data_IF_838494432729
#
_entry.id   IF_838494432729
#
_cell.length_a   1.000
_cell.length_b   1.000
_cell.length_c   1.000
_cell.angle_alpha   90.00
_cell.angle_beta   90.00
_cell.angle_gamma   90.00
#
_symmetry.space_group_name_H-M   'P 1'
#
loop_
_entity.id
_entity.type
_entity.pdbx_description
1 polymer ?
#
# COMPACT_ATOMS: atom_id res chain seq x y z
N UNK A 1 -33.63 -16.59 -23.34
CA UNK A 1 -34.12 -16.00 -22.07
C UNK A 1 -33.75 -16.82 -20.51
N UNK A 2 -34.13 -18.15 -20.67
CA UNK A 2 -33.68 -19.17 -19.53
C UNK A 2 -31.86 -19.10 -18.92
N UNK A 3 -30.94 -18.53 -19.67
CA UNK A 3 -29.76 -19.10 -19.41
C UNK A 3 -29.19 -17.89 -18.61
N UNK A 4 -29.92 -16.56 -18.59
CA UNK A 4 -29.59 -15.64 -17.71
C UNK A 4 -30.21 -15.71 -16.76
N UNK A 5 -31.28 -16.49 -16.27
CA UNK A 5 -31.90 -16.15 -15.37
C UNK A 5 -31.35 -17.51 -14.51
N UNK A 6 -31.10 -18.43 -15.28
CA UNK A 6 -30.16 -19.83 -14.28
C UNK A 6 -29.08 -19.46 -13.80
N UNK A 7 -28.52 -18.12 -14.51
CA UNK A 7 -26.76 -17.48 -13.96
C UNK A 7 -27.09 -16.91 -12.48
N UNK A 8 -28.35 -15.92 -12.73
CA UNK A 8 -28.94 -14.97 -11.68
C UNK A 8 -29.40 -16.01 -10.25
N UNK A 9 -29.85 -16.84 -11.28
CA UNK A 9 -30.20 -17.97 -9.29
C UNK A 9 -29.32 -18.61 -8.83
N UNK A 10 -28.36 -19.42 -9.60
CA UNK A 10 -26.89 -19.57 -8.85
C UNK A 10 -26.40 -19.06 -8.31
N UNK A 11 -26.11 -17.11 -8.80
CA UNK A 11 -25.10 -16.37 -7.72
C UNK A 11 -26.26 -15.94 -6.90
N UNK A 12 -27.56 -16.30 -6.55
CA UNK A 12 -28.57 -15.90 -5.32
C UNK A 12 -28.17 -16.92 -4.40
N UNK A 13 -28.02 -17.87 -4.88
CA UNK A 13 -27.98 -19.48 -4.34
C UNK A 13 -26.39 -19.43 -3.42
N UNK A 14 -25.71 -19.03 -4.21
CA UNK A 14 -23.90 -18.91 -3.61
C UNK A 14 -23.81 -17.68 -2.51
N UNK A 15 -24.31 -16.82 -3.15
CA UNK A 15 -24.92 -15.09 -2.07
C UNK A 15 -25.57 -16.04 -0.98
N UNK A 16 -26.50 -16.14 -0.83
CA UNK A 16 -26.94 -16.68 0.50
C UNK A 16 -26.69 -17.67 1.75
N UNK A 17 -25.72 -18.49 0.48
CA UNK A 17 -24.89 -19.82 1.31
C UNK A 17 -23.54 -19.25 2.07
N UNK A 18 -23.02 -18.35 1.38
CA UNK A 18 -21.99 -17.21 1.61
C UNK A 18 -22.67 -16.89 2.94
N UNK A 19 -23.30 -15.87 3.34
CA UNK A 19 -24.29 -14.96 4.09
C UNK A 19 -24.68 -16.21 4.98
N UNK A 20 -25.00 -17.04 4.88
CA UNK A 20 -25.60 -18.17 5.78
C UNK A 20 -24.35 -18.78 6.92
N UNK A 21 -23.22 -19.03 6.17
CA UNK A 21 -21.76 -19.63 6.19
C UNK A 21 -21.26 -18.87 7.12
N UNK A 22 -21.05 -17.12 6.81
CA UNK A 22 -20.87 -15.74 7.35
C UNK A 22 -21.43 -15.29 8.33
N UNK A 23 -23.15 -15.81 8.33
CA UNK A 23 -23.64 -15.93 9.81
C UNK A 23 -23.22 -16.93 11.00
N UNK A 24 -23.24 -18.21 10.74
CA UNK A 24 -23.08 -19.20 11.19
C UNK A 24 -21.66 -19.13 12.15
N UNK A 25 -20.50 -18.48 11.48
CA UNK A 25 -19.09 -17.94 11.98
C UNK A 25 -19.06 -17.08 12.71
N UNK A 26 -19.67 -15.93 12.45
CA UNK A 26 -20.13 -14.71 13.27
C UNK A 26 -20.92 -15.47 14.94
N UNK A 27 -22.01 -16.17 15.02
CA UNK A 27 -22.32 -16.92 16.34
C UNK A 27 -21.27 -17.66 17.02
N UNK A 28 -20.37 -18.52 16.22
CA UNK A 28 -18.89 -19.33 16.97
C UNK A 28 -18.07 -18.45 17.52
N UNK A 29 -17.98 -17.32 16.65
CA UNK A 29 -17.03 -16.19 16.77
C UNK A 29 -17.12 -15.55 18.72
N UNK A 30 -19.01 -15.29 18.79
CA UNK A 30 -19.14 -14.32 20.24
C UNK A 30 -19.15 -15.82 21.03
N UNK A 31 -18.81 -17.07 21.26
CA UNK A 31 -18.18 -18.00 22.15
C UNK A 31 -17.01 -18.07 22.10
N UNK A 32 -16.16 -18.00 21.09
CA UNK A 32 -14.88 -18.19 21.34
C UNK A 32 -13.74 -16.96 21.79
N UNK A 33 -14.73 -15.33 21.74
CA UNK A 33 -14.48 -14.05 21.86
C UNK A 33 -13.54 -14.28 22.86
N UNK A 34 -12.30 -13.86 23.13
CA UNK A 34 -11.26 -13.39 24.12
C UNK A 34 -10.47 -11.89 23.85
N UNK A 35 -10.65 -11.30 24.81
CA UNK A 35 -9.94 -9.63 25.17
C UNK A 35 -8.33 -10.03 25.50
N UNK A 36 -7.85 -10.89 25.37
CA UNK A 36 -6.66 -11.16 26.16
C UNK A 36 -5.71 -10.50 24.67
N UNK A 37 -5.75 -10.92 23.73
CA UNK A 37 -4.60 -10.10 22.34
C UNK A 37 -4.45 -8.44 22.48
N UNK A 38 -6.27 -8.51 22.78
CA UNK A 38 -6.30 -6.58 22.89
C UNK A 38 -6.03 -6.24 23.96
N UNK A 39 -6.12 -6.52 25.44
CA UNK A 39 -5.58 -6.48 26.95
C UNK A 39 -4.30 -6.57 26.63
N UNK A 40 -3.51 -7.23 26.02
CA UNK A 40 -2.00 -6.94 25.55
C UNK A 40 -1.70 -6.30 24.99
N UNK A 41 -1.84 -5.75 23.65
CA UNK A 41 -1.55 -4.88 23.04
C UNK A 41 -1.48 -3.62 23.58
N UNK A 42 -3.10 -3.24 24.31
CA UNK A 42 -3.26 -2.22 24.50
C UNK A 42 -1.86 -1.84 25.90
N UNK A 43 -1.87 -2.63 26.54
CA UNK A 43 -1.14 -2.39 28.14
C UNK A 43 0.88 -2.65 27.57
N UNK A 44 0.81 -3.15 26.80
CA UNK A 44 2.64 -3.60 26.23
C UNK A 44 3.02 -2.72 24.87
N UNK A 45 2.07 -2.58 24.23
CA UNK A 45 2.39 -2.27 22.75
C UNK A 45 3.26 -0.77 22.67
N UNK A 46 3.26 0.29 23.24
CA UNK A 46 4.29 1.50 23.50
C UNK A 46 5.77 0.79 24.04
N UNK A 47 5.52 0.34 25.17
CA UNK A 47 6.48 -0.48 25.96
C UNK A 47 7.47 -1.31 24.54
N UNK A 48 6.92 -2.11 24.02
CA UNK A 48 7.43 -3.25 23.01
C UNK A 48 8.04 -2.53 22.10
N UNK A 49 6.96 -1.83 21.58
CA UNK A 49 7.23 -1.16 19.97
C UNK A 49 7.80 0.48 19.79
N UNK A 50 7.49 0.89 20.88
CA UNK A 50 7.77 2.28 21.20
C UNK A 50 7.00 2.91 20.13
N UNK A 51 5.52 2.37 19.39
CA UNK A 51 4.78 3.65 19.16
C UNK A 51 3.76 3.93 19.92
N UNK A 52 3.61 4.99 19.62
CA UNK A 52 1.87 5.55 20.45
C UNK A 52 0.42 5.38 19.66
N UNK A 53 0.77 5.37 18.30
CA UNK A 53 -0.31 4.47 17.90
C UNK A 53 -0.16 2.83 17.10
N UNK A 54 -0.70 2.54 18.10
CA UNK A 54 -1.36 1.12 18.26
C UNK A 54 -1.09 -0.43 17.26
N UNK A 55 -2.04 0.77 16.23
CA UNK A 55 -2.04 -0.17 15.12
C UNK A 55 -0.70 -0.11 14.12
N UNK A 56 -0.03 0.74 14.10
CA UNK A 56 1.46 1.07 13.66
C UNK A 56 2.41 0.25 14.13
N UNK A 57 2.32 -0.04 15.60
CA UNK A 57 2.99 -1.20 16.02
C UNK A 57 2.82 -2.69 15.81
N UNK A 58 1.24 -2.69 15.87
CA UNK A 58 0.58 -4.46 15.66
C UNK A 58 1.40 -4.40 14.03
N UNK A 59 1.15 -3.80 13.09
CA UNK A 59 1.48 -4.37 11.53
C UNK A 59 3.23 -4.27 11.27
N UNK A 60 3.98 -3.50 11.98
CA UNK A 60 5.05 -3.22 11.61
C UNK A 60 6.43 -3.62 12.70
N UNK A 61 5.66 -4.19 13.88
CA UNK A 61 6.08 -5.15 14.94
C UNK A 61 5.67 -6.32 15.10
N UNK A 62 4.62 -6.46 15.65
CA UNK A 62 4.02 -7.59 16.11
C UNK A 62 3.64 -8.41 15.03
N UNK A 63 3.03 -7.67 13.86
CA UNK A 63 2.67 -8.28 12.44
C UNK A 63 3.68 -8.07 11.48
N UNK A 64 4.62 -7.77 11.84
CA UNK A 64 5.72 -7.40 10.34
C UNK A 64 5.38 -8.46 8.99
N UNK A 65 5.39 -9.56 9.22
CA UNK A 65 5.46 -10.52 8.25
C UNK A 65 4.15 -10.05 7.92
N UNK A 66 3.43 -9.68 7.87
CA UNK A 66 2.05 -9.40 7.02
C UNK A 66 2.35 -8.37 6.17
N UNK A 67 2.98 -7.37 6.66
CA UNK A 67 3.16 -6.10 6.07
C UNK A 67 4.33 -6.60 5.28
N UNK A 68 5.36 -7.40 5.30
CA UNK A 68 6.18 -7.65 4.39
C UNK A 68 5.36 -8.20 2.63
N UNK A 69 4.38 -8.93 3.42
CA UNK A 69 3.57 -9.99 1.99
C UNK A 69 2.22 -9.00 1.48
N UNK A 70 2.32 -8.03 2.15
CA UNK A 70 1.38 -7.04 1.81
C UNK A 70 2.20 -6.55 0.56
N UNK A 71 3.36 -5.73 1.03
CA UNK A 71 4.58 -5.03 0.22
C UNK A 71 5.39 -6.06 -1.19
N UNK A 72 5.01 -7.28 -0.93
CA UNK A 72 5.77 -8.66 -1.61
C UNK A 72 3.97 -8.13 -2.92
N UNK A 73 2.80 -8.41 -2.17
CA UNK A 73 2.20 -8.63 -3.80
C UNK A 73 1.65 -7.71 -4.19
N UNK A 74 2.35 -6.59 -3.60
CA UNK A 74 2.31 -4.91 -4.58
C UNK A 74 3.43 -5.21 -5.73
N UNK A 75 4.31 -6.03 -5.47
CA UNK A 75 5.55 -5.91 -6.29
C UNK A 75 5.25 -7.12 -7.27
N UNK A 76 4.79 -8.13 -7.32
CA UNK A 76 3.93 -8.76 -8.01
C UNK A 76 3.10 -8.43 -8.47
N UNK A 77 1.92 -7.21 -8.15
CA UNK A 77 1.08 -6.94 -9.10
C UNK A 77 1.28 -5.90 -9.63
N UNK A 78 2.74 -5.00 -9.55
CA UNK A 78 3.48 -4.32 -10.47
C UNK A 78 4.03 -4.63 -11.31
N UNK A 79 4.83 -5.98 -11.40
CA UNK A 79 5.45 -6.95 -12.25
C UNK A 79 4.45 -7.13 -13.14
N UNK A 80 3.63 -8.15 -12.73
CA UNK A 80 1.99 -8.04 -14.11
C UNK A 80 1.46 -7.27 -14.45
N UNK A 81 1.60 -6.35 -13.93
CA UNK A 81 1.03 -4.59 -14.68
C UNK A 81 2.13 -4.69 -16.03
N UNK A 82 3.35 -4.60 -15.48
CA UNK A 82 4.74 -3.85 -16.44
C UNK A 82 4.99 -4.84 -17.13
N UNK A 83 4.45 -6.48 -17.05
CA UNK A 83 4.50 -7.30 -18.25
C UNK A 83 3.38 -7.41 -19.20
N UNK A 84 2.01 -7.26 -18.94
CA UNK A 84 1.02 -7.07 -19.61
C UNK A 84 1.05 -5.66 -20.69
N UNK A 85 1.49 -4.38 -20.18
CA UNK A 85 2.06 -3.50 -20.53
C UNK A 85 3.25 -3.68 -21.76
N UNK A 86 3.97 -4.61 -21.84
CA UNK A 86 4.85 -4.75 -22.79
C UNK A 86 4.51 -5.12 -23.93
N UNK A 87 3.29 -5.78 -23.90
CA UNK A 87 2.55 -6.30 -25.36
C UNK A 87 1.99 -4.67 -25.64
N UNK A 88 2.51 -4.53 -27.23
CA UNK A 88 1.90 -3.55 -28.21
C UNK A 88 0.70 -4.47 -28.47
N UNK A 89 -0.60 -4.07 -27.85
CA UNK A 89 -2.01 -4.36 -28.11
C UNK A 89 -2.20 -2.97 -29.59
N UNK A 90 -2.40 -3.34 -30.93
CA UNK A 90 -2.62 -2.69 -31.98
C UNK A 90 -4.06 -2.31 -31.73
N UNK A 91 -4.39 -1.47 -30.89
CA UNK A 91 -5.76 -0.97 -30.41
C UNK A 91 -5.98 0.27 -31.43
N UNK A 92 -6.53 -0.60 -32.80
CA UNK A 92 -6.66 0.55 -33.99
C UNK A 92 -7.64 2.03 -33.22
N UNK A 93 -8.23 1.79 -32.28
CA UNK A 93 -8.94 3.34 -32.02
C UNK A 93 -8.86 3.48 -30.45
N UNK A 94 -7.60 3.29 -30.12
CA UNK A 94 -7.58 3.88 -28.29
C UNK A 94 -7.01 5.39 -28.41
N UNK A 95 -8.00 6.54 -29.40
CA UNK A 95 -7.84 7.51 -29.25
C UNK A 95 -8.43 7.83 -27.46
N UNK A 96 -7.91 7.96 -26.65
CA UNK A 96 -8.52 8.51 -25.27
C UNK A 96 -7.68 8.34 -24.11
N UNK A 97 -7.46 8.95 -23.58
CA UNK A 97 -7.06 9.65 -21.94
C UNK A 97 -6.45 10.67 -21.43
N UNK A 98 -5.28 11.18 -22.48
CA UNK A 98 -4.99 12.79 -22.38
C UNK A 98 -4.78 13.10 -24.06
N UNK A 99 -6.31 13.67 -24.31
CA UNK A 99 -6.10 14.82 -25.85
C UNK A 99 -5.55 16.12 -24.81
N UNK A 100 -5.08 16.20 -25.72
CA UNK A 100 -4.26 17.66 -25.03
C UNK A 100 -5.03 19.19 -25.34
N UNK A 101 -6.27 18.60 -25.52
CA UNK A 101 -7.35 19.93 -25.73
C UNK A 101 -8.63 19.81 -24.32
N UNK A 102 -8.72 19.10 -23.46
CA UNK A 102 -9.92 19.01 -22.87
C UNK A 102 -9.49 19.20 -21.08
N UNK A 103 -8.28 19.25 -20.73
CA UNK A 103 -7.75 19.71 -19.61
C UNK A 103 -8.24 21.25 -19.28
N UNK A 104 -9.10 21.33 -18.37
CA UNK A 104 -9.52 22.68 -18.12
C UNK A 104 -8.40 23.92 -17.51
N UNK A 105 -8.37 24.84 -18.07
CA UNK A 105 -7.28 25.56 -17.17
C UNK A 105 -7.08 26.07 -15.83
N UNK A 106 -8.17 26.06 -14.97
CA UNK A 106 -8.57 25.62 -14.04
C UNK A 106 -8.28 24.73 -13.47
N UNK A 107 -8.46 23.25 -13.61
CA UNK A 107 -8.11 22.10 -12.97
C UNK A 107 -6.31 22.33 -12.96
N UNK A 108 -5.66 22.67 -14.08
CA UNK A 108 -4.01 22.86 -13.62
C UNK A 108 -3.37 23.83 -12.89
N UNK A 109 -4.28 24.81 -12.60
CA UNK A 109 -4.03 26.20 -11.68
C UNK A 109 -4.12 25.05 -10.24
N UNK A 110 -5.31 24.54 -10.31
CA UNK A 110 -5.68 23.91 -8.74
C UNK A 110 -4.61 22.68 -8.22
N UNK A 111 -4.39 22.10 -9.65
CA UNK A 111 -3.44 20.76 -9.37
C UNK A 111 -1.89 21.48 -9.15
N UNK A 112 -1.60 22.47 -9.42
CA UNK A 112 -0.80 23.07 -9.04
C UNK A 112 -0.02 23.45 -7.56
N UNK A 113 -0.94 24.12 -7.22
CA UNK A 113 -1.27 24.26 -5.97
C UNK A 113 -1.86 23.31 -4.94
N UNK A 114 -1.99 21.71 -5.22
CA UNK A 114 -2.42 20.39 -4.67
C UNK A 114 -1.21 20.76 -4.72
N UNK A 115 -0.77 19.99 -5.72
CA UNK A 115 0.67 18.89 -5.98
C UNK A 115 1.56 19.01 -4.55
N UNK A 116 1.94 20.40 -4.37
CA UNK A 116 2.83 20.20 -2.96
C UNK A 116 2.64 19.74 -1.82
N UNK A 117 1.20 20.04 -1.70
CA UNK A 117 0.32 20.46 -0.59
C UNK A 117 -0.12 19.10 -0.42
N UNK A 118 -0.12 17.91 -1.31
CA UNK A 118 -0.45 16.72 -1.27
C UNK A 118 1.46 15.58 -0.89
N UNK A 119 1.94 16.12 -1.60
CA UNK A 119 3.47 15.70 -1.32
C UNK A 119 4.11 15.97 -0.25
N UNK A 120 3.98 17.37 0.66
CA UNK A 120 4.17 17.32 2.18
C UNK A 120 3.06 16.44 3.22
N UNK A 121 2.00 16.68 3.12
CA UNK A 121 0.91 15.89 4.16
C UNK A 121 1.38 14.20 3.61
N UNK A 122 1.65 13.61 2.31
CA UNK A 122 2.01 12.28 2.28
C UNK A 122 3.14 11.50 2.77
N UNK A 123 4.20 12.98 2.84
CA UNK A 123 5.38 12.81 3.54
C UNK A 123 5.16 12.59 5.13
N UNK A 124 4.56 13.63 5.44
CA UNK A 124 3.89 13.92 6.94
C UNK A 124 3.02 12.67 7.35
N UNK A 125 2.34 11.94 6.54
CA UNK A 125 1.80 10.42 6.91
C UNK A 125 2.61 9.42 7.43
N UNK A 126 3.57 9.23 6.32
CA UNK A 126 4.74 8.65 6.05
C UNK A 126 5.26 8.70 7.29
N UNK A 127 6.11 9.68 8.04
CA UNK A 127 7.36 10.41 8.84
C UNK A 127 6.55 9.51 10.20
N UNK A 128 5.49 10.13 10.15
CA UNK A 128 4.14 10.36 11.00
C UNK A 128 3.68 9.50 12.08
N UNK A 129 3.83 8.03 11.18
CA UNK A 129 2.69 6.90 11.20
C UNK A 129 2.73 5.97 12.56
N UNK A 130 3.92 6.34 13.42
CA UNK A 130 4.19 5.80 14.89
C UNK A 130 3.46 6.61 15.74
N UNK A 131 3.05 7.85 15.80
CA UNK A 131 2.19 8.94 16.38
C UNK A 131 0.48 9.07 16.32
N UNK A 132 0.84 9.56 14.77
CA UNK A 132 -0.46 9.39 14.58
C UNK A 132 -0.91 8.59 13.50
N UNK A 133 -2.78 8.98 12.99
CA UNK A 133 -3.28 7.81 12.29
C UNK A 133 -2.96 7.79 10.69
N UNK A 134 -2.45 6.48 10.27
CA UNK A 134 -1.60 6.90 9.00
C UNK A 134 -0.96 5.52 8.98
N UNK A 135 0.42 5.50 8.13
CA UNK A 135 1.61 4.58 8.15
C UNK A 135 1.93 4.73 6.15
N UNK A 136 3.38 4.19 6.23
CA UNK A 136 3.91 3.83 4.92
C UNK A 136 2.94 3.60 3.99
N UNK A 137 2.02 2.76 3.98
CA UNK A 137 1.12 2.50 2.68
C UNK A 137 0.03 3.94 2.35
N UNK A 138 -0.73 4.32 3.28
CA UNK A 138 -1.62 4.93 2.57
C UNK A 138 -1.17 6.28 2.36
N UNK A 139 0.15 7.33 3.41
CA UNK A 139 1.07 8.06 3.03
C UNK A 139 1.86 7.84 1.39
N UNK A 140 2.15 6.66 1.26
CA UNK A 140 2.58 6.35 -0.06
C UNK A 140 1.68 6.41 -1.05
N UNK A 141 0.41 5.89 -0.67
CA UNK A 141 -0.59 6.38 -1.80
C UNK A 141 -1.09 7.86 -1.91
N UNK A 142 -0.92 8.57 -1.08
CA UNK A 142 -0.99 9.97 -0.86
C UNK A 142 0.01 10.65 -2.11
N UNK A 143 1.27 10.36 -1.79
CA UNK A 143 2.17 10.78 -2.79
C UNK A 143 2.64 10.13 -4.10
N UNK A 144 2.20 8.52 -4.35
CA UNK A 144 1.73 8.68 -5.93
C UNK A 144 0.58 9.45 -6.36
N UNK A 145 -0.12 9.60 -5.82
CA UNK A 145 -1.87 10.31 -6.04
C UNK A 145 -0.74 11.76 -6.45
N UNK A 146 -0.36 12.30 -5.87
CA UNK A 146 1.02 13.51 -5.78
C UNK A 146 1.54 13.55 -7.52
N UNK A 147 2.36 12.59 -7.43
CA UNK A 147 2.65 12.19 -8.50
C UNK A 147 1.61 12.15 -10.06
N UNK A 148 1.02 11.29 -10.26
CA UNK A 148 0.09 11.36 -10.89
C UNK A 148 -0.50 12.65 -11.45
N UNK A 149 -1.17 13.67 -10.32
CA UNK A 149 -1.24 14.72 -10.98
C UNK A 149 -0.08 15.66 -11.56
N UNK A 150 1.09 15.51 -11.55
CA UNK A 150 2.21 16.11 -12.65
C UNK A 150 1.36 15.61 -14.06
N UNK A 151 1.10 14.59 -14.22
CA UNK A 151 0.90 14.02 -15.80
C UNK A 151 -0.27 15.23 -16.44
N UNK A 152 -1.14 15.56 -15.47
CA UNK A 152 -2.14 17.09 -15.86
C UNK A 152 -1.27 18.38 -15.91
N UNK A 153 -0.15 18.71 -14.97
CA UNK A 153 0.56 19.48 -15.27
C UNK A 153 1.17 19.99 -16.20
N UNK A 154 2.02 18.39 -16.38
CA UNK A 154 2.84 18.97 -17.46
C UNK A 154 3.22 17.55 -18.45
N UNK A 155 2.24 17.05 -19.40
CA UNK A 155 2.09 16.03 -19.88
C UNK A 155 3.44 15.47 -20.71
N UNK A 156 4.48 16.70 -20.37
CA UNK A 156 5.94 16.08 -21.41
C UNK A 156 6.48 15.42 -20.26
N UNK A 157 7.05 15.59 -19.19
CA UNK A 157 7.31 15.36 -18.42
C UNK A 157 7.51 13.30 -18.17
N UNK A 158 8.66 12.81 -19.04
CA UNK A 158 8.08 11.33 -18.96
C UNK A 158 9.27 10.56 -17.18
N UNK A 159 8.15 10.06 -16.89
CA UNK A 159 8.85 9.06 -15.95
C UNK A 159 9.95 7.94 -16.38
N UNK A 160 11.10 7.53 -15.84
CA UNK A 160 11.68 6.47 -16.14
C UNK A 160 10.82 5.55 -15.45
N UNK A 161 10.13 4.83 -15.65
CA UNK A 161 9.81 3.35 -15.01
C UNK A 161 10.76 2.18 -15.13
N UNK A 162 11.56 2.30 -15.11
CA UNK A 162 12.37 1.31 -15.36
C UNK A 162 13.48 1.14 -14.01
N UNK A 163 14.10 2.63 -14.33
CA UNK A 163 14.60 2.56 -13.02
C UNK A 163 13.58 3.23 -11.56
N UNK A 164 12.18 3.47 -11.54
CA UNK A 164 11.06 2.97 -10.71
C UNK A 164 11.17 1.83 -10.49
N UNK A 165 11.30 0.94 -10.95
CA UNK A 165 10.79 -0.44 -10.35
C UNK A 165 11.90 -0.95 -10.07
N UNK A 166 13.22 -0.68 -10.69
CA UNK A 166 14.49 -0.67 -9.98
C UNK A 166 15.05 -0.58 -8.21
N UNK A 167 14.28 1.03 -8.22
CA UNK A 167 14.80 1.37 -6.59
C UNK A 167 13.27 0.56 -6.09
N UNK A 168 12.24 0.04 -6.54
CA UNK A 168 11.31 -0.62 -5.68
C UNK A 168 11.87 -1.90 -5.20
N UNK A 169 12.19 -2.67 -6.19
CA UNK A 169 12.79 -4.13 -6.17
C UNK A 169 14.15 -4.21 -4.74
N UNK A 170 14.96 -2.84 -4.82
CA UNK A 170 15.77 -2.81 -4.19
C UNK A 170 15.25 -2.36 -2.69
N UNK A 171 14.20 -1.65 -2.34
CA UNK A 171 13.55 -1.04 -1.08
C UNK A 171 12.69 -2.30 -0.24
N UNK A 172 12.46 -3.09 -1.73
CA UNK A 172 11.60 -4.88 -0.94
C UNK A 172 12.80 -5.44 -0.57
N UNK A 173 14.01 -5.63 -0.99
CA UNK A 173 14.81 -6.36 -0.62
C UNK A 173 15.37 -5.72 1.06
N UNK A 174 15.69 -4.16 0.91
CA UNK A 174 16.22 -3.63 2.35
C UNK A 174 15.00 -4.12 3.22
N UNK A 175 13.76 -3.87 3.18
CA UNK A 175 13.09 -4.53 3.89
C UNK A 175 13.25 -5.87 4.78
N UNK A 176 13.08 -6.98 3.72
CA UNK A 176 12.98 -8.07 4.12
C UNK A 176 14.76 -8.17 4.75
N UNK A 177 15.61 -7.53 4.40
CA UNK A 177 17.30 -7.31 5.22
C UNK A 177 17.00 -7.03 6.23
N UNK A 178 16.60 -5.40 6.70
CA UNK A 178 15.92 -4.93 8.24
C UNK A 178 15.17 -5.64 8.97
N UNK A 179 14.08 -6.23 8.27
CA UNK A 179 13.11 -7.34 9.05
C UNK A 179 13.67 -8.97 9.28
N UNK A 180 14.79 -8.89 8.87
CA UNK A 180 15.40 -10.74 8.87
C UNK A 180 16.65 -10.36 9.54
N UNK A 181 17.03 -8.96 9.79
CA UNK A 181 18.28 -8.78 11.30
C UNK A 181 18.14 -9.24 12.57
N UNK A 182 16.29 -8.92 12.49
CA UNK A 182 15.71 -9.49 14.17
C UNK A 182 16.49 -10.40 14.76
N UNK A 183 16.09 -11.71 13.61
CA UNK A 183 16.78 -13.09 14.00
C UNK A 183 17.31 -12.94 14.58
N UNK A 184 19.14 -12.39 14.30
CA UNK A 184 20.42 -12.41 15.11
C UNK A 184 20.75 -11.79 16.23
N UNK A 185 19.63 -10.98 16.47
CA UNK A 185 20.02 -9.73 17.62
C UNK A 185 18.31 -10.50 19.09
N UNK A 186 18.07 -10.80 18.30
CA UNK A 186 16.19 -11.03 19.14
C UNK A 186 16.08 -12.50 19.73
N UNK A 187 17.23 -13.60 19.94
CA UNK A 187 17.58 -14.64 20.35
C UNK A 187 16.51 -15.58 19.27
N UNK A 188 16.38 -15.61 18.26
CA UNK A 188 15.67 -16.54 17.27
C UNK A 188 14.35 -15.86 16.96
N UNK A 189 13.76 -14.72 17.33
CA UNK A 189 12.38 -14.21 16.87
C UNK A 189 12.94 -13.29 14.95
N UNK A 190 12.01 -13.83 14.34
CA UNK A 190 12.39 -12.97 13.13
C UNK A 190 11.17 -11.63 12.81
N UNK A 191 11.33 -10.56 12.47
CA UNK A 191 10.59 -9.44 11.87
C UNK A 191 10.28 -8.62 13.18
N UNK A 192 10.74 -8.52 13.90
CA UNK A 192 10.55 -8.30 15.38
C UNK A 192 11.42 -6.57 15.72
N UNK A 193 11.14 -5.55 16.07
CA UNK A 193 11.88 -4.76 16.41
C UNK A 193 13.14 -5.05 17.52
N UNK A 194 14.02 -5.05 16.65
CA UNK A 194 15.63 -5.34 17.41
C UNK A 194 16.67 -4.18 18.06
N UNK A 195 15.75 -2.94 18.43
CA UNK A 195 16.46 -2.01 19.15
C UNK A 195 15.52 -2.20 20.36
N UNK A 196 17.13 -2.90 21.39
CA UNK A 196 16.53 -2.63 22.83
C UNK A 196 16.18 -1.59 23.56
N UNK A 197 16.96 -0.39 23.05
CA UNK A 197 16.83 1.21 24.12
C UNK A 197 15.74 1.61 23.60
N UNK A 198 14.54 2.04 24.34
CA UNK A 198 13.76 2.70 24.77
C UNK A 198 13.24 3.69 23.74
N UNK A 199 13.98 5.15 23.93
CA UNK A 199 14.30 6.02 22.85
C UNK A 199 14.26 5.54 22.36
N UNK A 200 14.89 4.63 21.19
CA UNK A 200 15.32 4.22 20.11
C UNK A 200 14.55 3.70 19.43
N UNK A 201 13.62 2.90 20.04
CA UNK A 201 12.72 1.81 19.51
C UNK A 201 11.91 2.44 18.39
N UNK A 202 11.23 3.46 18.57
CA UNK A 202 10.35 4.31 17.55
C UNK A 202 11.31 4.51 15.87
N UNK A 203 12.45 4.82 15.79
CA UNK A 203 13.53 4.46 15.04
C UNK A 203 13.36 4.04 13.85
N UNK A 204 13.27 2.53 14.37
CA UNK A 204 12.68 0.94 13.82
C UNK A 204 11.74 1.50 12.37
N UNK A 205 10.48 1.70 13.53
CA UNK A 205 9.14 1.73 12.79
C UNK A 205 8.94 3.04 11.86
N UNK A 206 9.67 3.77 12.18
CA UNK A 206 9.63 5.28 11.54
C UNK A 206 10.89 4.24 9.94
N UNK A 207 11.63 4.07 10.53
CA UNK A 207 12.24 3.17 9.45
C UNK A 207 11.55 2.37 7.89
N UNK A 208 10.93 1.59 8.80
CA UNK A 208 10.13 0.59 8.09
C UNK A 208 8.60 1.37 6.97
N UNK A 209 8.21 2.47 8.26
CA UNK A 209 7.14 3.16 6.94
C UNK A 209 7.65 4.01 5.97
N UNK A 210 8.49 4.46 5.83
CA UNK A 210 9.21 5.67 5.21
C UNK A 210 9.75 4.23 4.41
N UNK A 211 10.46 3.21 4.30
CA UNK A 211 10.85 2.36 3.49
C UNK A 211 9.33 1.69 2.95
N UNK A 212 8.65 1.33 3.84
CA UNK A 212 6.85 0.75 2.72
C UNK A 212 6.75 1.53 1.90
N UNK A 213 6.47 3.47 2.34
CA UNK A 213 5.66 4.36 2.26
C UNK A 213 6.75 5.12 0.32
N UNK A 214 7.82 4.84 0.90
CA UNK A 214 8.59 5.53 -0.72
C UNK A 214 8.31 3.99 -1.26
N UNK A 215 8.36 2.91 -1.33
CA UNK A 215 8.10 1.40 -1.99
C UNK A 215 6.83 1.29 -2.50
N UNK A 216 5.61 1.53 -1.59
CA UNK A 216 4.50 2.03 -1.82
C UNK A 216 3.90 3.38 -3.19
N UNK A 217 4.99 4.88 -3.09
CA UNK A 217 4.28 5.59 -3.82
C UNK A 217 5.02 4.92 -4.97
N UNK A 218 6.35 4.68 -5.33
CA UNK A 218 6.87 4.26 -6.62
C UNK A 218 6.35 3.11 -7.64
N UNK A 219 5.58 1.84 -6.74
CA UNK A 219 5.24 0.81 -7.17
C UNK A 219 3.55 1.80 -8.36
N UNK A 220 2.87 2.32 -7.14
CA UNK A 220 1.87 2.99 -7.43
C UNK A 220 1.83 4.13 -8.45
N UNK A 221 2.75 4.48 -8.93
CA UNK A 221 3.70 5.56 -9.70
C UNK A 221 3.59 4.70 -10.97
N UNK A 222 4.81 3.60 -11.22
CA UNK A 222 4.54 2.53 -12.06
C UNK A 222 3.44 2.24 -13.02
N UNK A 223 2.43 1.29 -12.22
CA UNK A 223 1.10 0.94 -12.60
C UNK A 223 0.40 1.77 -13.10
N UNK A 224 0.44 2.98 -12.60
CA UNK A 224 -0.10 4.52 -13.51
C UNK A 224 -0.05 4.73 -14.65
N UNK A 225 1.49 4.98 -14.66
CA UNK A 225 2.37 5.16 -15.88
C UNK A 225 2.14 4.07 -16.62
N UNK A 226 2.10 2.81 -16.65
CA UNK A 226 1.98 1.86 -17.61
C UNK A 226 0.71 2.60 -18.13
N UNK A 227 -0.47 2.21 -17.14
CA UNK A 227 -1.97 2.46 -18.30
C UNK A 227 -2.05 3.42 -18.66
N UNK A 228 -1.49 5.27 -18.38
CA UNK A 228 -1.16 6.12 -19.45
C UNK A 228 -0.58 6.16 -20.34
N UNK A 229 0.86 4.92 -20.39
CA UNK A 229 0.81 4.82 -21.91
C UNK A 229 0.34 3.51 -22.81
N UNK A 230 -0.31 2.39 -22.11
CA UNK A 230 -1.26 2.27 -22.54
C UNK A 230 -2.42 3.04 -23.22
N UNK A 231 -3.21 3.84 -23.13
CA UNK A 231 -4.44 4.58 -23.23
C UNK A 231 -3.85 5.57 -24.59
N UNK A 232 -2.49 5.22 -24.68
CA UNK A 232 -2.35 6.59 -25.78
C UNK A 232 -1.96 5.76 -27.09
#
# INVERSE_FOLDING_TARGET
MVIPLIKRIILLIMLVGILYVFSLSMFDLEVIYNDFGKQYFLANGLNETGSMNLVTGIYLDYRLFDSLFEAGILLIAVSGVMWISQHNIQEKNATFMIDKQKTPELFVTFSRLLYPLMLMFGFYVIINGHTSPGGGFQGGAIVATAILILYYIDISKTIDVGLILTIEKILFMLLIIIGGISYFTTDGHIFTNFINDPSSKEIYLITLNVLIGIKVALGLTAIFTAFLKEGR
#
